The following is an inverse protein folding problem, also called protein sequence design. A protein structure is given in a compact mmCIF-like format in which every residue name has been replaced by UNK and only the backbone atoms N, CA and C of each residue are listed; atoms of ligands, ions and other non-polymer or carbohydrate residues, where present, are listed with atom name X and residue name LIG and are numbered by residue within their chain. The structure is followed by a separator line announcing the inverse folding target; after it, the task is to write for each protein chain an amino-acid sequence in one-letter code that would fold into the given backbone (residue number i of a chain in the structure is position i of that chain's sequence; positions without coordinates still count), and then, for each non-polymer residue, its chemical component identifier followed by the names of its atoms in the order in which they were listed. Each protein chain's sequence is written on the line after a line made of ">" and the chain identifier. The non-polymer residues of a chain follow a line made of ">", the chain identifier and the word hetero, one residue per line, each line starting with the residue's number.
data_IF_063764952811
#
_entry.id   IF_063764952811
#
_cell.length_a   1.000
_cell.length_b   1.000
_cell.length_c   1.000
_cell.angle_alpha   90.00
_cell.angle_beta   90.00
_cell.angle_gamma   90.00
#
_symmetry.space_group_name_H-M   'P 1'
#
loop_
_entity.id
_entity.type
_entity.pdbx_description
1 polymer ?
#
# COMPACT_ATOMS: atom_id res chain seq x y z
N UNK A 1 -92.95 -58.70 -57.83
CA UNK A 1 -92.47 -59.42 -57.09
C UNK A 1 -91.40 -59.67 -56.40
N UNK A 2 -91.59 -58.67 -55.27
CA UNK A 2 -90.70 -57.91 -54.41
C UNK A 2 -90.35 -59.38 -53.23
N UNK A 3 -89.19 -60.72 -53.30
CA UNK A 3 -88.84 -61.91 -52.08
C UNK A 3 -88.06 -62.33 -52.10
N UNK A 4 -87.18 -61.80 -52.89
CA UNK A 4 -85.63 -62.18 -52.20
C UNK A 4 -84.56 -61.64 -51.71
N UNK A 5 -84.65 -60.84 -51.01
CA UNK A 5 -84.01 -59.44 -50.20
C UNK A 5 -83.65 -59.92 -48.68
N UNK A 6 -84.28 -61.19 -48.04
CA UNK A 6 -84.80 -61.52 -46.83
C UNK A 6 -84.08 -62.94 -46.05
N UNK A 7 -83.45 -63.62 -47.14
CA UNK A 7 -82.97 -65.22 -46.98
C UNK A 7 -82.08 -65.36 -46.51
N UNK A 8 -80.46 -64.49 -46.11
CA UNK A 8 -79.78 -64.62 -46.21
C UNK A 8 -78.90 -63.70 -44.44
N UNK A 9 -79.75 -63.40 -43.69
CA UNK A 9 -79.85 -62.96 -42.07
C UNK A 9 -80.01 -63.96 -40.82
N UNK A 10 -80.20 -65.19 -41.45
CA UNK A 10 -80.95 -66.56 -39.82
C UNK A 10 -80.43 -67.60 -40.01
N UNK A 11 -79.16 -67.71 -41.12
CA UNK A 11 -78.08 -69.55 -40.64
C UNK A 11 -77.14 -68.51 -39.66
N UNK A 12 -77.13 -68.79 -38.35
CA UNK A 12 -75.96 -68.49 -37.89
C UNK A 12 -75.98 -68.47 -36.32
N UNK A 13 -77.18 -69.35 -35.98
CA UNK A 13 -77.45 -69.85 -34.56
C UNK A 13 -76.92 -70.91 -33.88
N UNK A 14 -76.14 -71.31 -34.86
CA UNK A 14 -75.07 -72.43 -34.36
C UNK A 14 -74.64 -71.97 -32.85
N UNK A 15 -74.58 -72.67 -31.62
CA UNK A 15 -73.24 -72.18 -31.11
C UNK A 15 -71.99 -72.37 -31.45
N UNK A 16 -71.61 -71.38 -32.61
CA UNK A 16 -70.15 -71.03 -32.56
C UNK A 16 -69.78 -70.99 -31.24
N UNK A 17 -68.58 -72.00 -30.87
CA UNK A 17 -68.15 -72.06 -29.89
C UNK A 17 -67.37 -70.63 -29.80
N UNK A 18 -66.96 -69.90 -28.28
CA UNK A 18 -66.48 -68.54 -28.14
C UNK A 18 -65.38 -68.44 -28.52
N UNK A 19 -64.50 -69.52 -28.86
CA UNK A 19 -63.34 -69.71 -29.84
C UNK A 19 -63.02 -69.23 -31.31
N UNK A 20 -64.10 -69.20 -31.57
CA UNK A 20 -64.04 -69.51 -33.57
C UNK A 20 -64.50 -68.28 -34.15
N UNK A 21 -65.27 -67.10 -33.17
CA UNK A 21 -65.04 -65.75 -33.47
C UNK A 21 -63.98 -64.54 -33.69
N UNK A 22 -63.81 -64.23 -35.12
CA UNK A 22 -62.70 -63.00 -34.94
C UNK A 22 -62.92 -62.09 -33.44
N UNK A 23 -63.57 -61.57 -32.86
CA UNK A 23 -63.34 -60.66 -31.76
C UNK A 23 -62.89 -61.71 -30.52
N UNK A 24 -62.66 -63.00 -30.33
CA UNK A 24 -62.19 -63.63 -29.84
C UNK A 24 -60.75 -63.47 -29.42
N UNK A 25 -60.43 -63.66 -30.67
CA UNK A 25 -58.84 -63.40 -31.17
C UNK A 25 -58.45 -62.43 -31.04
N UNK A 26 -59.35 -60.93 -31.75
CA UNK A 26 -58.47 -59.58 -31.21
C UNK A 26 -58.78 -59.22 -29.73
N UNK A 27 -59.82 -59.79 -28.94
CA UNK A 27 -59.40 -59.74 -27.40
C UNK A 27 -58.07 -60.25 -27.12
N UNK A 28 -57.88 -61.41 -27.41
CA UNK A 28 -56.76 -61.91 -26.99
C UNK A 28 -55.45 -61.26 -27.58
N UNK A 29 -55.21 -60.65 -29.14
CA UNK A 29 -54.48 -59.68 -29.09
C UNK A 29 -54.47 -58.31 -28.23
N UNK A 30 -55.29 -57.84 -28.33
CA UNK A 30 -55.26 -56.71 -27.17
C UNK A 30 -55.16 -56.90 -25.73
N UNK A 31 -55.50 -58.37 -25.12
CA UNK A 31 -54.69 -58.82 -23.53
C UNK A 31 -53.06 -58.50 -23.44
N UNK A 32 -52.52 -59.19 -24.74
CA UNK A 32 -51.74 -59.51 -25.07
C UNK A 32 -50.53 -58.15 -24.99
N UNK A 33 -51.45 -57.43 -25.63
CA UNK A 33 -50.51 -56.16 -26.16
C UNK A 33 -50.83 -54.96 -24.77
N UNK A 34 -51.76 -55.15 -23.99
CA UNK A 34 -51.70 -54.60 -22.79
C UNK A 34 -50.68 -55.12 -21.68
N UNK A 35 -50.74 -56.40 -21.71
CA UNK A 35 -49.81 -56.84 -20.56
C UNK A 35 -48.19 -56.69 -20.99
N UNK A 36 -47.84 -56.65 -22.51
CA UNK A 36 -46.74 -55.91 -22.80
C UNK A 36 -46.05 -55.02 -22.78
N UNK A 37 -47.39 -54.16 -22.76
CA UNK A 37 -47.03 -52.45 -22.94
C UNK A 37 -47.41 -51.42 -21.36
N UNK A 38 -47.97 -52.42 -20.83
CA UNK A 38 -48.46 -51.99 -19.79
C UNK A 38 -47.08 -51.96 -18.37
N UNK A 39 -46.22 -52.47 -18.32
CA UNK A 39 -45.00 -52.40 -17.61
C UNK A 39 -44.01 -51.17 -17.93
N UNK A 40 -43.71 -51.23 -19.57
CA UNK A 40 -42.79 -50.37 -19.84
C UNK A 40 -43.20 -48.89 -20.04
N UNK A 41 -44.46 -49.00 -20.24
CA UNK A 41 -45.24 -47.22 -20.13
C UNK A 41 -45.39 -46.69 -18.59
N UNK A 42 -45.47 -48.28 -17.56
CA UNK A 42 -45.26 -47.38 -16.15
C UNK A 42 -44.01 -46.95 -15.73
N UNK A 43 -42.95 -47.72 -16.34
CA UNK A 43 -41.19 -47.62 -15.67
C UNK A 43 -40.95 -46.31 -16.81
N UNK A 44 -41.85 -45.94 -17.75
CA UNK A 44 -40.72 -44.28 -18.45
C UNK A 44 -41.75 -43.87 -17.93
N UNK A 45 -42.99 -43.64 -17.47
CA UNK A 45 -43.61 -42.04 -16.90
C UNK A 45 -43.34 -42.15 -15.42
N UNK A 46 -42.91 -43.03 -14.57
CA UNK A 46 -42.10 -42.59 -13.34
C UNK A 46 -40.74 -42.09 -13.45
N UNK A 47 -39.83 -42.91 -14.50
CA UNK A 47 -38.63 -42.27 -14.20
C UNK A 47 -38.86 -41.06 -15.37
N UNK A 48 -39.39 -40.96 -16.01
CA UNK A 48 -39.29 -38.94 -16.45
C UNK A 48 -39.56 -38.33 -15.42
N UNK A 49 -40.67 -38.46 -14.73
CA UNK A 49 -41.00 -37.83 -13.47
C UNK A 49 -39.99 -37.90 -11.96
N UNK A 50 -39.61 -38.91 -12.06
CA UNK A 50 -38.15 -38.75 -10.87
C UNK A 50 -37.75 -37.67 -11.31
N UNK A 51 -37.06 -38.34 -12.68
CA UNK A 51 -35.89 -37.22 -13.88
C UNK A 51 -36.14 -35.61 -13.07
N UNK A 52 -37.12 -35.63 -13.09
CA UNK A 52 -37.91 -34.32 -13.18
C UNK A 52 -37.47 -33.54 -11.68
N UNK A 53 -38.21 -33.94 -11.13
CA UNK A 53 -37.94 -33.82 -9.01
C UNK A 53 -36.34 -34.08 -9.10
N UNK A 54 -35.54 -34.86 -9.61
CA UNK A 54 -34.18 -35.09 -9.12
C UNK A 54 -33.14 -33.64 -9.64
N UNK A 55 -33.60 -33.17 -10.76
CA UNK A 55 -33.50 -31.82 -11.63
C UNK A 55 -33.85 -30.63 -10.99
N UNK A 56 -35.40 -30.66 -10.25
CA UNK A 56 -35.27 -29.66 -9.20
C UNK A 56 -34.73 -29.74 -7.81
N UNK A 57 -34.65 -30.70 -7.17
CA UNK A 57 -34.38 -30.71 -6.21
C UNK A 57 -32.62 -30.56 -6.20
N UNK A 58 -31.84 -30.44 -7.15
CA UNK A 58 -30.41 -30.23 -7.75
C UNK A 58 -30.60 -28.92 -7.79
N UNK A 59 -31.28 -28.67 -8.09
CA UNK A 59 -31.20 -26.88 -9.01
C UNK A 59 -31.79 -25.94 -7.73
N UNK A 60 -32.29 -26.82 -6.76
CA UNK A 60 -32.97 -25.98 -5.44
C UNK A 60 -31.51 -26.31 -4.35
N UNK A 61 -30.86 -27.15 -4.29
CA UNK A 61 -29.43 -27.32 -3.40
C UNK A 61 -28.66 -26.63 -4.32
N UNK A 62 -28.50 -26.54 -5.25
CA UNK A 62 -27.00 -25.65 -5.81
C UNK A 62 -27.80 -24.27 -5.66
N UNK A 63 -28.99 -23.58 -6.05
CA UNK A 63 -29.14 -22.42 -5.56
C UNK A 63 -28.82 -22.10 -3.98
N UNK A 64 -28.94 -22.96 -3.21
CA UNK A 64 -29.25 -22.85 -1.90
C UNK A 64 -27.08 -22.69 -1.49
N UNK A 65 -26.91 -23.63 -1.77
CA UNK A 65 -25.53 -23.79 -2.06
C UNK A 65 -24.58 -22.10 -2.41
N UNK A 66 -25.13 -21.90 -3.38
CA UNK A 66 -24.66 -20.37 -4.22
C UNK A 66 -25.15 -19.21 -2.96
N UNK A 67 -26.20 -19.01 -2.68
CA UNK A 67 -26.67 -18.44 -2.00
C UNK A 67 -25.87 -18.37 -0.71
N UNK A 68 -25.62 -19.49 -0.02
CA UNK A 68 -25.00 -19.89 1.13
C UNK A 68 -23.22 -19.10 0.71
N UNK A 69 -22.64 -19.74 -0.16
CA UNK A 69 -21.14 -19.05 -0.67
C UNK A 69 -21.48 -17.32 -0.58
N UNK A 70 -22.34 -16.94 -1.20
CA UNK A 70 -22.38 -15.78 -1.61
C UNK A 70 -22.31 -14.48 -0.71
N UNK A 71 -22.98 -15.59 0.63
CA UNK A 71 -23.54 -14.86 2.04
C UNK A 71 -21.97 -14.79 2.78
N UNK A 72 -21.33 -15.92 3.02
CA UNK A 72 -20.17 -16.19 3.26
C UNK A 72 -19.13 -15.44 2.60
N UNK A 73 -19.35 -15.20 1.15
CA UNK A 73 -18.02 -14.45 0.44
C UNK A 73 -18.40 -12.44 1.11
N UNK A 74 -19.57 -12.57 0.92
CA UNK A 74 -20.08 -11.36 1.53
C UNK A 74 -19.60 -10.89 2.93
N UNK A 75 -19.64 -11.68 3.62
CA UNK A 75 -18.99 -11.30 5.05
C UNK A 75 -17.52 -11.60 4.93
N UNK A 76 -16.97 -12.30 4.37
CA UNK A 76 -15.04 -12.46 4.62
C UNK A 76 -15.12 -10.62 3.67
N UNK A 77 -15.86 -10.49 2.27
CA UNK A 77 -15.66 -9.02 2.17
C UNK A 77 -15.45 -7.62 2.90
N UNK A 78 -16.67 -7.58 3.90
CA UNK A 78 -17.10 -6.70 5.07
C UNK A 78 -15.71 -7.00 6.04
N UNK A 79 -15.75 -8.22 6.70
CA UNK A 79 -14.33 -8.29 7.64
C UNK A 79 -13.37 -7.75 6.83
N UNK A 80 -12.67 -7.86 5.88
CA UNK A 80 -11.44 -7.45 4.99
C UNK A 80 -11.99 -5.68 4.93
N UNK A 81 -12.48 -5.83 4.50
CA UNK A 81 -12.87 -3.81 4.50
C UNK A 81 -12.70 -2.97 5.76
N UNK A 82 -13.00 -3.63 6.65
CA UNK A 82 -13.28 -3.04 8.34
C UNK A 82 -11.72 -3.23 9.00
N UNK A 83 -11.35 -4.61 7.95
CA UNK A 83 -9.55 -4.96 8.59
C UNK A 83 -9.15 -3.48 8.28
N UNK A 84 -9.14 -3.75 6.47
CA UNK A 84 -8.63 -2.41 5.77
C UNK A 84 -8.63 -1.17 6.91
N UNK A 85 -9.48 -0.70 6.85
CA UNK A 85 -9.75 0.63 7.53
C UNK A 85 -9.31 0.94 8.66
N UNK A 86 -8.97 -0.42 9.61
CA UNK A 86 -8.48 -0.51 11.19
C UNK A 86 -6.64 -0.26 10.57
N UNK A 87 -6.19 -0.84 9.73
CA UNK A 87 -4.73 -0.59 9.06
C UNK A 87 -4.61 0.74 9.02
N UNK A 88 -5.47 1.03 7.87
CA UNK A 88 -5.15 2.20 7.47
C UNK A 88 -5.20 3.27 8.16
N UNK A 89 -5.84 3.54 9.21
CA UNK A 89 -5.80 4.65 10.44
C UNK A 89 -4.71 3.95 11.78
N UNK A 90 -4.20 2.70 11.75
CA UNK A 90 -2.72 2.39 12.51
C UNK A 90 -2.23 3.16 11.44
N UNK A 91 -2.00 2.68 10.01
CA UNK A 91 -0.87 3.26 9.29
C UNK A 91 -0.77 4.84 9.61
N UNK A 92 -1.73 5.49 9.27
CA UNK A 92 -1.64 7.37 9.59
C UNK A 92 -1.21 7.85 10.85
N UNK A 93 -1.98 6.55 11.95
CA UNK A 93 -1.42 7.46 13.50
C UNK A 93 -0.17 6.84 13.02
N UNK A 94 0.92 5.78 12.64
CA UNK A 94 2.54 5.79 13.18
C UNK A 94 2.91 6.65 12.40
N UNK A 95 2.30 6.97 11.75
CA UNK A 95 3.12 8.00 10.28
C UNK A 95 3.12 9.37 10.91
N UNK A 96 2.07 9.93 11.85
CA UNK A 96 2.05 11.10 12.88
C UNK A 96 3.11 11.10 13.77
N UNK A 97 2.91 9.99 14.43
CA UNK A 97 4.10 9.42 15.71
C UNK A 97 5.39 9.58 15.04
N UNK A 98 5.75 9.10 14.41
CA UNK A 98 6.84 8.50 13.50
C UNK A 98 7.73 10.34 13.24
N UNK A 99 6.34 11.00 12.66
CA UNK A 99 6.69 12.62 11.79
C UNK A 99 7.01 13.83 13.15
N UNK A 100 6.32 13.13 13.96
CA UNK A 100 6.58 14.20 15.41
C UNK A 100 7.93 13.60 16.11
N UNK A 101 7.81 12.14 16.30
CA UNK A 101 9.44 12.10 16.91
C UNK A 101 10.64 12.56 15.78
N UNK A 102 10.40 12.48 14.66
CA UNK A 102 11.53 12.81 13.86
C UNK A 102 11.71 14.62 13.83
N UNK A 103 10.69 15.19 13.98
CA UNK A 103 10.51 16.42 14.19
C UNK A 103 11.12 17.18 15.50
N UNK A 104 11.03 16.37 16.68
CA UNK A 104 11.39 16.85 17.72
C UNK A 104 13.06 16.33 17.24
N UNK A 105 13.89 15.22 17.18
CA UNK A 105 15.25 14.94 16.92
C UNK A 105 15.63 16.09 15.93
N UNK A 106 14.98 16.67 14.90
CA UNK A 106 15.80 17.18 13.79
C UNK A 106 15.51 18.68 14.54
N UNK A 107 15.13 18.92 15.35
CA UNK A 107 15.02 20.08 16.37
C UNK A 107 16.27 20.17 16.84
N UNK A 108 16.09 19.17 17.99
CA UNK A 108 17.08 19.30 18.84
C UNK A 108 18.63 18.99 18.41
N UNK A 109 18.69 18.25 17.58
CA UNK A 109 20.17 18.55 16.15
C UNK A 109 20.20 19.44 15.61
N UNK A 110 19.45 20.50 15.20
CA UNK A 110 19.49 21.71 14.30
C UNK A 110 19.60 22.89 15.94
N UNK A 111 19.59 22.89 16.85
CA UNK A 111 19.45 23.81 17.75
C UNK A 111 21.42 23.27 18.22
N UNK A 112 21.39 22.30 18.88
CA UNK A 112 23.09 21.39 18.89
C UNK A 112 23.86 22.33 17.57
N UNK A 113 23.41 22.26 16.53
CA UNK A 113 24.53 22.47 15.48
C UNK A 113 24.74 23.87 15.24
N UNK A 114 22.98 24.69 15.55
CA UNK A 114 23.21 26.21 15.53
C UNK A 114 24.72 26.68 16.59
N UNK A 115 24.23 26.17 18.05
CA UNK A 115 24.83 26.49 19.20
C UNK A 115 26.41 25.90 19.00
N UNK A 116 26.86 25.20 18.30
CA UNK A 116 28.44 24.71 17.87
C UNK A 116 28.87 25.78 16.78
N UNK A 117 27.59 26.21 15.67
CA UNK A 117 28.42 27.18 14.57
C UNK A 117 28.19 28.64 15.04
N UNK A 118 27.31 29.14 16.09
CA UNK A 118 27.77 29.96 17.20
C UNK A 118 29.03 30.13 17.98
N UNK A 119 29.37 29.35 18.69
CA UNK A 119 30.65 29.34 19.10
C UNK A 119 31.30 29.34 18.54
N UNK A 120 32.10 28.48 17.13
CA UNK A 120 32.75 28.84 16.15
C UNK A 120 33.03 30.34 15.75
N UNK A 121 31.97 30.62 15.53
CA UNK A 121 31.60 31.66 14.66
C UNK A 121 32.43 32.96 16.11
N UNK A 122 32.15 32.87 17.27
CA UNK A 122 32.60 33.32 18.35
C UNK A 122 33.53 33.24 18.47
N UNK A 123 34.24 32.14 18.68
CA UNK A 123 35.92 31.65 18.68
C UNK A 123 36.78 32.79 17.54
N UNK A 124 36.37 32.79 16.04
CA UNK A 124 36.66 32.84 15.06
C UNK A 124 37.08 34.61 15.22
N UNK A 125 35.86 34.89 15.80
CA UNK A 125 35.50 36.80 15.71
C UNK A 125 36.75 37.02 17.03
N UNK A 126 36.91 36.11 18.28
CA UNK A 126 37.96 36.63 19.35
C UNK A 126 39.42 36.13 18.31
N UNK A 127 39.59 35.11 17.44
CA UNK A 127 41.00 35.15 17.10
C UNK A 127 41.24 36.40 15.89
N UNK A 128 40.20 36.30 14.92
CA UNK A 128 40.83 37.56 14.19
C UNK A 128 41.09 39.03 14.96
N UNK A 129 40.38 39.64 15.89
CA UNK A 129 40.31 40.19 17.41
C UNK A 129 41.71 40.30 17.34
N UNK A 130 42.17 39.29 18.04
CA UNK A 130 43.65 39.16 18.35
C UNK A 130 44.61 39.72 17.70
N UNK A 131 44.56 38.50 16.57
CA UNK A 131 45.22 39.32 14.94
C UNK A 131 45.28 40.79 14.86
N UNK A 132 44.20 41.44 14.86
CA UNK A 132 44.10 42.49 14.54
C UNK A 132 44.62 43.72 15.34
N UNK A 133 44.44 42.98 16.61
CA UNK A 133 45.16 43.81 18.03
C UNK A 133 46.98 43.73 17.75
N UNK A 134 47.05 42.62 17.13
CA UNK A 134 48.70 42.21 17.32
C UNK A 134 49.51 43.01 16.11
N UNK A 135 48.57 43.14 14.81
CA UNK A 135 48.88 44.11 13.55
C UNK A 135 48.89 45.49 13.86
N UNK A 136 47.96 45.82 14.91
CA UNK A 136 47.71 47.29 15.15
C UNK A 136 49.43 48.06 16.09
N UNK A 137 49.30 46.72 16.92
CA UNK A 137 50.87 47.09 17.87
C UNK A 137 51.97 47.21 17.33
N UNK A 138 51.92 46.59 16.13
CA UNK A 138 53.29 46.58 15.46
C UNK A 138 53.39 47.66 14.63
N UNK A 139 52.02 48.04 13.57
CA UNK A 139 51.84 49.43 13.04
C UNK A 139 52.61 50.30 14.27
N UNK A 140 51.86 50.56 15.06
CA UNK A 140 51.90 51.35 16.09
C UNK A 140 53.05 51.70 16.42
N UNK A 141 54.26 50.57 16.72
CA UNK A 141 55.71 50.45 17.14
C UNK A 141 56.28 50.79 15.82
N UNK A 142 56.39 50.67 14.93
CA UNK A 142 57.08 50.87 13.38
C UNK A 142 56.44 52.46 13.12
N UNK A 143 55.38 53.03 13.64
CA UNK A 143 54.99 54.66 13.40
C UNK A 143 55.60 55.22 14.61
N UNK A 144 56.18 54.87 15.50
CA UNK A 144 56.91 55.34 16.96
C UNK A 144 57.98 55.36 16.56
N UNK A 145 58.64 54.10 16.45
CA UNK A 145 60.46 54.11 15.73
C UNK A 145 60.31 55.27 14.32
N UNK A 146 59.47 55.86 13.61
CA UNK A 146 59.74 56.45 12.68
C UNK A 146 59.56 57.67 12.78
N UNK A 147 58.65 57.82 13.71
CA UNK A 147 58.36 59.62 14.49
C UNK A 147 59.41 60.07 15.19
N UNK A 148 60.16 59.15 16.14
CA UNK A 148 61.62 59.19 16.95
C UNK A 148 62.47 59.79 15.98
N UNK A 149 62.64 58.76 14.67
CA UNK A 149 63.52 58.82 13.83
C UNK A 149 63.91 60.20 13.23
N UNK A 150 62.12 60.82 12.86
CA UNK A 150 62.01 62.29 12.27
C UNK A 150 62.61 63.29 13.01
N UNK A 151 62.27 63.30 14.37
CA UNK A 151 61.72 64.36 15.59
C UNK A 151 63.83 64.30 15.87
N UNK A 152 64.40 63.40 16.50
CA UNK A 152 66.01 62.86 16.41
C UNK A 152 66.58 63.40 15.19
N UNK A 153 66.49 62.94 13.68
CA UNK A 153 67.16 63.79 12.83
C UNK A 153 66.74 65.50 12.40
N UNK A 154 65.66 65.90 12.98
CA UNK A 154 65.56 67.10 12.97
C UNK A 154 65.95 68.20 14.10
N UNK A 155 66.11 67.06 15.12
CA UNK A 155 66.88 67.92 16.79
C UNK A 155 68.14 67.86 15.84
N UNK A 156 69.30 67.26 15.57
CA UNK A 156 70.73 66.93 15.08
C UNK A 156 71.08 67.98 13.91
N UNK A 157 70.00 68.28 13.29
CA UNK A 157 69.73 69.23 12.08
C UNK A 157 69.87 70.71 12.80
N UNK A 158 69.05 71.13 13.97
CA UNK A 158 69.16 72.13 15.05
C UNK A 158 70.01 72.94 15.74
N UNK A 159 70.70 71.34 16.76
CA UNK A 159 71.79 71.13 17.96
C UNK A 159 72.81 70.97 16.92
N UNK A 160 74.10 71.83 16.50
CA UNK A 160 75.43 71.49 15.76
C UNK A 160 75.79 70.26 16.67
N UNK A 161 75.97 68.68 15.58
CA UNK A 161 76.21 67.78 15.99
C UNK A 161 77.14 67.46 17.26
N UNK A 162 78.29 68.39 17.04
CA UNK A 162 79.38 67.91 18.17
C UNK A 162 79.14 67.62 19.44
N UNK A 163 78.30 68.04 20.14
CA UNK A 163 77.85 67.88 21.56
C UNK A 163 77.35 66.20 21.88
N UNK A 164 76.25 65.97 20.61
CA UNK A 164 75.64 64.51 21.08
C UNK A 164 77.27 63.37 20.46
N UNK A 165 77.90 64.07 20.24
CA UNK A 165 78.77 63.15 19.46
C UNK A 165 80.09 62.80 20.76
N UNK A 166 80.41 63.75 21.40
CA UNK A 166 81.02 63.88 22.66
C UNK A 166 80.34 63.38 23.94
N UNK A 167 78.87 63.38 24.21
CA UNK A 167 78.32 62.66 25.25
C UNK A 167 77.91 60.57 24.96
N UNK A 168 77.98 60.70 23.10
CA UNK A 168 77.88 59.38 23.30
C UNK A 168 79.82 58.30 23.62
N UNK A 169 80.71 59.39 23.46
CA UNK A 169 81.87 59.25 23.46
C UNK A 169 81.90 58.98 24.94
N UNK A 170 81.29 59.58 25.57
CA UNK A 170 81.39 59.61 27.24
C UNK A 170 80.55 58.67 27.84
N UNK A 171 79.89 57.79 26.87
CA UNK A 171 79.07 56.87 27.94
C UNK A 171 79.42 55.47 27.27
N UNK A 172 80.26 55.36 26.12
CA UNK A 172 81.07 54.00 26.16
C UNK A 172 81.73 53.42 27.11
N UNK A 173 82.18 54.00 28.11
CA UNK A 173 83.26 53.54 29.58
C UNK A 173 82.35 52.89 30.28
N UNK A 174 80.35 53.44 30.59
CA UNK A 174 79.98 52.72 31.56
C UNK A 174 79.01 51.34 30.68
N UNK A 175 79.12 50.89 29.68
CA UNK A 175 78.54 49.90 29.13
C UNK A 175 79.48 48.40 28.91
N UNK A 176 80.70 48.57 29.32
CA UNK A 176 82.26 47.84 29.02
C UNK A 176 82.57 47.15 30.99
N UNK A 177 81.85 47.88 31.47
CA UNK A 177 82.08 46.68 33.20
C UNK A 177 80.83 46.44 33.37
#
# INVERSE_FOLDING_TARGET
>A
MISSAYANVTSGLEPQAFYSGPAFWVAIAFLCFVIIFTKPIWKFATSALDKKIKAIEDSIEESARLREDAQDLLAKYKRKLSDAEVEAQNIISQAREDAGALKDRLTTELEATLERKEKQAMERISQAENEAREEFRTITADLAIAATQQVLSEQIEQSKSDELIDEAIKELPNKLS
#
